data_IF_953362105992
#
_entry.id   IF_953362105992
#
_cell.length_a   1.000
_cell.length_b   1.000
_cell.length_c   1.000
_cell.angle_alpha   90.00
_cell.angle_beta   90.00
_cell.angle_gamma   90.00
#
_symmetry.space_group_name_H-M   'P 1'
#
loop_
_entity.id
_entity.type
_entity.pdbx_description
1 polymer ?
#
# COMPACT_ATOMS: atom_id res chain seq x y z
N UNK A 1 20.29 -8.84 -6.61
CA UNK A 1 20.34 -7.66 -5.96
C UNK A 1 19.00 -7.80 -5.72
N UNK A 2 17.81 -7.26 -4.58
CA UNK A 2 16.85 -6.75 -4.44
C UNK A 2 16.24 -5.39 -5.38
N UNK A 3 15.22 -6.17 -6.10
CA UNK A 3 14.36 -4.57 -7.37
C UNK A 3 13.56 -3.55 -6.11
N UNK A 4 12.75 -4.40 -5.20
CA UNK A 4 12.08 -3.39 -4.68
C UNK A 4 12.00 -3.23 -3.58
N UNK A 5 11.89 -1.47 -2.92
CA UNK A 5 12.08 -0.81 -1.88
C UNK A 5 10.85 0.07 -1.18
N UNK A 6 11.01 -0.55 0.04
CA UNK A 6 9.61 -0.02 0.34
C UNK A 6 10.31 0.98 1.75
N UNK A 7 9.63 2.28 2.01
CA UNK A 7 9.81 3.14 2.90
C UNK A 7 9.00 3.78 3.91
N UNK A 8 9.42 3.47 4.81
CA UNK A 8 7.90 3.71 6.30
C UNK A 8 8.11 5.47 6.29
N UNK A 9 7.12 5.94 6.00
CA UNK A 9 7.12 7.40 6.85
C UNK A 9 6.13 7.18 7.80
N UNK A 10 6.65 7.31 9.44
CA UNK A 10 5.36 7.29 10.14
C UNK A 10 4.61 8.34 10.55
N UNK A 11 4.81 9.60 10.09
CA UNK A 11 3.83 10.48 10.46
C UNK A 11 3.22 10.97 10.18
N UNK A 12 1.43 11.82 11.28
CA UNK A 12 0.51 11.85 10.76
C UNK A 12 0.34 12.61 11.45
N UNK A 13 -0.95 13.55 10.76
CA UNK A 13 -1.05 14.75 10.87
C UNK A 13 -2.46 14.56 11.94
N UNK A 14 -3.38 13.35 11.77
CA UNK A 14 -4.26 12.79 12.89
C UNK A 14 -4.12 11.05 12.58
N UNK A 15 -4.05 10.36 13.68
CA UNK A 15 -4.93 9.14 13.88
C UNK A 15 -6.08 8.91 13.28
N UNK A 16 -5.91 8.18 12.52
CA UNK A 16 -7.39 7.15 11.99
C UNK A 16 -7.96 6.10 12.95
N UNK A 17 -9.15 5.67 13.10
CA UNK A 17 -9.76 4.85 14.25
C UNK A 17 -9.22 3.16 14.37
N UNK A 18 -9.32 3.08 12.46
CA UNK A 18 -8.76 2.03 11.98
C UNK A 18 -7.58 1.22 12.07
N UNK A 19 -6.80 2.54 11.79
CA UNK A 19 -5.15 2.09 12.19
C UNK A 19 -4.39 1.38 12.84
N UNK A 20 -3.75 0.97 12.68
CA UNK A 20 -2.58 -0.18 13.30
C UNK A 20 -1.25 -0.15 12.71
N UNK A 21 -0.85 0.85 11.81
CA UNK A 21 0.64 1.01 11.37
C UNK A 21 1.83 1.80 12.44
N UNK A 22 2.57 1.81 12.73
CA UNK A 22 3.49 2.29 13.11
C UNK A 22 3.79 3.67 13.16
N UNK A 23 2.74 4.68 13.27
CA UNK A 23 2.71 6.23 13.24
C UNK A 23 2.92 7.18 14.61
N UNK A 24 3.80 8.08 14.24
CA UNK A 24 3.55 9.21 15.58
C UNK A 24 2.98 10.55 14.92
N UNK A 25 1.75 10.97 15.47
CA UNK A 25 1.43 12.22 15.49
C UNK A 25 2.16 13.55 15.81
N UNK A 26 2.92 14.33 14.61
CA UNK A 26 3.33 15.21 15.13
C UNK A 26 3.75 16.32 13.57
N UNK A 27 4.11 17.71 14.00
CA UNK A 27 4.04 18.54 13.14
C UNK A 27 5.30 19.16 13.27
N UNK A 28 6.48 19.03 14.04
CA UNK A 28 7.91 19.17 14.69
C UNK A 28 8.56 18.94 13.40
N UNK A 29 9.18 20.31 12.50
CA UNK A 29 10.13 20.36 11.50
C UNK A 29 11.20 19.74 11.83
N UNK A 30 11.73 19.81 12.77
CA UNK A 30 13.42 19.39 13.14
C UNK A 30 12.92 17.39 13.88
N UNK A 31 11.98 16.97 14.34
CA UNK A 31 12.41 15.63 13.90
C UNK A 31 11.72 15.29 12.63
N UNK A 32 11.11 15.03 11.77
CA UNK A 32 10.77 15.11 10.28
C UNK A 32 12.14 15.26 9.41
N UNK A 33 12.79 15.96 9.65
CA UNK A 33 14.22 16.70 9.13
C UNK A 33 15.07 15.84 9.77
N UNK A 34 15.36 15.58 10.33
CA UNK A 34 16.34 14.69 10.97
C UNK A 34 16.06 12.81 10.72
N UNK A 35 14.88 12.64 10.66
CA UNK A 35 14.41 11.29 10.38
C UNK A 35 14.65 11.16 8.77
N UNK A 36 14.23 12.44 7.94
CA UNK A 36 14.44 12.13 6.32
C UNK A 36 15.55 11.90 6.24
N UNK A 37 16.69 12.75 6.90
CA UNK A 37 17.76 12.55 6.64
C UNK A 37 18.82 11.38 6.92
N UNK A 38 18.47 10.67 7.97
CA UNK A 38 18.60 9.25 7.96
C UNK A 38 18.22 8.50 7.37
N UNK A 39 17.38 8.44 6.74
CA UNK A 39 16.60 7.44 5.48
C UNK A 39 17.10 8.20 4.19
N UNK A 40 17.71 8.71 4.04
CA UNK A 40 18.48 9.00 2.98
C UNK A 40 20.12 8.56 2.92
N UNK A 41 20.42 8.53 3.84
CA UNK A 41 22.01 8.02 4.56
C UNK A 41 21.83 6.49 4.70
N UNK A 42 20.47 5.90 4.90
CA UNK A 42 20.28 4.18 4.64
C UNK A 42 20.33 4.36 3.59
N UNK A 43 19.47 4.89 2.90
CA UNK A 43 19.68 4.54 1.11
C UNK A 43 21.14 4.28 0.36
N UNK A 44 21.73 5.57 0.62
CA UNK A 44 22.93 5.96 0.19
C UNK A 44 23.78 4.82 0.64
N UNK A 45 24.07 3.91 2.02
CA UNK A 45 24.51 2.93 2.33
C UNK A 45 24.72 1.34 1.52
N UNK A 46 23.39 1.45 1.81
CA UNK A 46 22.61 0.14 1.56
C UNK A 46 22.08 -0.30 0.02
N UNK A 47 22.36 0.64 -0.66
CA UNK A 47 21.56 0.63 -2.32
C UNK A 47 22.59 1.17 -3.06
N UNK A 48 22.26 0.47 -4.38
CA UNK A 48 23.14 0.87 -5.83
C UNK A 48 22.31 1.66 -6.65
N UNK A 49 22.37 3.27 -7.02
CA UNK A 49 22.34 3.92 -8.25
C UNK A 49 21.43 2.90 -8.83
N UNK A 50 20.24 3.01 -9.91
CA UNK A 50 19.41 2.48 -10.51
C UNK A 50 18.92 1.25 -10.87
N UNK A 51 18.92 0.32 -8.88
CA UNK A 51 18.60 -0.62 -8.44
C UNK A 51 17.39 -1.07 -8.51
N UNK A 52 16.48 -0.22 -8.31
CA UNK A 52 15.07 -0.87 -7.93
C UNK A 52 13.93 -0.25 -9.16
N UNK A 53 13.17 -1.56 -9.39
CA UNK A 53 12.00 -1.43 -9.84
C UNK A 53 11.07 -0.49 -9.83
N UNK A 54 10.99 -1.28 -8.23
CA UNK A 54 9.47 -0.14 -7.74
C UNK A 54 10.06 0.49 -6.33
N UNK A 55 10.42 1.57 -6.05
CA UNK A 55 10.08 1.98 -4.77
C UNK A 55 8.73 2.93 -4.02
N UNK A 56 8.36 2.57 -3.27
CA UNK A 56 6.77 2.50 -2.03
C UNK A 56 7.32 3.27 -1.30
N UNK A 57 6.84 4.82 -0.79
CA UNK A 57 6.70 5.44 -0.12
C UNK A 57 5.01 5.58 0.72
N UNK A 58 5.16 4.67 1.90
CA UNK A 58 3.94 4.21 2.76
C UNK A 58 4.09 4.31 4.38
N UNK A 59 2.72 3.45 4.68
CA UNK A 59 3.36 3.97 6.20
C UNK A 59 2.59 4.90 7.33
N UNK A 60 2.87 6.12 7.75
CA UNK A 60 1.65 6.84 8.54
C UNK A 60 0.67 7.65 7.41
N UNK A 61 1.66 8.90 7.26
CA UNK A 61 1.32 9.42 5.58
C UNK A 61 2.23 10.60 5.12
N UNK A 62 2.63 9.70 4.05
CA UNK A 62 4.14 10.66 3.71
C UNK A 62 4.32 11.90 2.94
N UNK A 63 2.99 11.85 2.40
CA UNK A 63 2.79 13.57 1.82
C UNK A 63 2.21 14.51 3.13
N UNK A 64 2.41 14.31 4.50
CA UNK A 64 2.38 15.36 5.48
C UNK A 64 3.57 15.87 5.48
N UNK A 65 4.97 15.08 5.13
CA UNK A 65 6.44 15.63 5.37
C UNK A 65 6.24 16.99 4.86
N UNK A 66 6.66 18.23 5.15
CA UNK A 66 7.15 19.23 4.56
C UNK A 66 8.18 19.23 3.22
N UNK A 67 7.00 20.27 2.57
CA UNK A 67 7.18 20.39 0.78
C UNK A 67 8.80 19.95 0.44
N UNK A 68 9.72 21.09 1.28
CA UNK A 68 11.42 20.57 1.14
C UNK A 68 11.75 19.48 1.13
N UNK A 69 11.39 18.86 2.68
CA UNK A 69 11.64 17.58 3.06
C UNK A 69 11.61 16.96 2.15
N UNK A 70 10.47 16.68 1.21
CA UNK A 70 9.59 15.76 0.34
C UNK A 70 10.50 15.90 -0.61
N UNK A 71 10.83 16.84 -1.21
CA UNK A 71 11.52 17.25 -2.22
C UNK A 71 12.75 16.67 -2.54
N UNK A 72 12.99 16.83 -1.04
CA UNK A 72 14.51 16.32 -1.04
C UNK A 72 15.00 14.74 -0.99
N UNK A 73 13.49 14.05 -0.33
CA UNK A 73 14.02 12.70 -0.30
C UNK A 73 13.28 12.23 -1.42
N UNK A 74 12.23 12.48 -1.90
CA UNK A 74 12.20 12.02 -3.66
C UNK A 74 13.15 12.32 -4.73
N UNK A 75 13.91 13.37 -4.56
CA UNK A 75 14.95 13.44 -5.76
C UNK A 75 15.81 12.73 -5.25
N UNK A 76 16.45 12.26 -4.13
CA UNK A 76 17.37 11.21 -3.67
C UNK A 76 16.97 9.72 -4.10
N UNK A 77 15.78 9.35 -3.99
CA UNK A 77 15.34 8.02 -3.86
C UNK A 77 15.19 7.62 -5.83
N UNK A 78 14.79 9.16 -6.60
CA UNK A 78 14.34 8.95 -7.70
C UNK A 78 16.12 8.35 -8.69
N UNK A 79 17.11 8.35 -7.83
CA UNK A 79 18.67 7.95 -8.48
C UNK A 79 18.60 6.31 -8.18
N UNK A 80 18.05 5.90 -7.15
CA UNK A 80 18.04 4.66 -6.98
C UNK A 80 17.07 3.63 -7.75
N UNK A 81 16.54 4.34 -8.62
CA UNK A 81 15.10 3.79 -9.76
C UNK A 81 16.01 3.26 -10.83
N UNK A 82 15.26 2.32 -11.68
CA UNK A 82 15.61 2.42 -13.09
C UNK A 82 15.80 3.11 -13.86
N UNK A 83 16.19 3.41 -14.93
CA UNK A 83 15.67 4.59 -15.87
C UNK A 83 14.53 4.80 -16.45
N UNK A 84 13.93 3.80 -16.65
CA UNK A 84 13.15 3.69 -18.09
C UNK A 84 11.72 3.13 -17.60
N UNK A 85 11.77 1.86 -16.80
CA UNK A 85 10.95 1.41 -16.45
C UNK A 85 10.84 0.85 -14.86
N UNK A 86 10.28 1.87 -14.16
CA UNK A 86 9.71 2.18 -12.89
C UNK A 86 8.48 2.34 -12.48
N UNK A 87 8.14 1.65 -11.16
CA UNK A 87 7.28 1.98 -10.30
C UNK A 87 7.92 2.89 -9.39
N UNK A 88 7.16 4.45 -9.20
CA UNK A 88 7.43 5.04 -8.38
C UNK A 88 6.28 6.00 -7.20
N UNK A 89 5.92 4.78 -6.10
CA UNK A 89 4.62 5.36 -5.62
C UNK A 89 4.97 5.70 -4.55
N UNK A 90 3.78 6.70 -4.24
CA UNK A 90 3.75 7.68 -2.72
C UNK A 90 1.82 7.36 -2.32
N UNK A 91 1.72 6.99 -1.05
CA UNK A 91 0.41 6.74 -0.37
C UNK A 91 0.15 8.39 0.18
N UNK A 92 -1.29 9.04 0.21
CA UNK A 92 -1.32 10.43 0.39
C UNK A 92 -2.88 10.15 0.69
N UNK A 93 -3.10 11.52 1.43
CA UNK A 93 -3.85 11.66 2.41
C UNK A 93 -4.66 13.08 1.72
N UNK A 94 -5.69 12.93 1.11
CA UNK A 94 -6.39 13.60 -0.24
C UNK A 94 -6.36 15.40 0.29
N UNK A 95 -6.16 15.43 1.58
CA UNK A 95 -6.40 16.86 1.92
C UNK A 95 -4.85 17.53 1.65
N UNK A 96 -4.42 16.77 2.04
CA UNK A 96 -2.45 17.43 1.64
C UNK A 96 -2.13 17.81 0.12
N UNK A 97 -2.87 16.37 -0.40
CA UNK A 97 -2.00 16.93 -1.93
C UNK A 97 -2.89 18.01 -3.07
N UNK A 98 -1.93 19.39 -2.64
CA UNK A 98 -2.21 20.57 -3.21
C UNK A 98 -1.44 20.83 -4.55
N UNK A 99 -1.52 21.59 -5.22
CA UNK A 99 -0.75 22.09 -6.70
C UNK A 99 0.94 22.05 -6.24
N UNK A 100 1.20 22.71 -5.31
CA UNK A 100 2.77 22.90 -4.87
C UNK A 100 3.29 21.08 -4.81
N UNK A 101 2.79 20.27 -4.14
CA UNK A 101 2.96 19.10 -3.86
C UNK A 101 2.79 18.13 -4.91
N UNK A 102 1.85 17.84 -5.88
CA UNK A 102 1.89 17.22 -6.82
C UNK A 102 2.82 17.97 -8.10
N UNK A 103 3.16 19.15 -8.03
CA UNK A 103 4.32 19.70 -8.69
C UNK A 103 5.51 18.88 -8.26
N UNK A 104 5.80 18.93 -6.95
CA UNK A 104 7.29 18.12 -6.51
C UNK A 104 6.96 16.31 -7.25
N UNK A 105 6.12 16.08 -7.13
CA UNK A 105 5.37 14.64 -7.47
C UNK A 105 6.68 14.03 -8.61
N UNK A 106 5.58 15.29 -9.54
CA UNK A 106 5.79 14.88 -11.09
C UNK A 106 7.56 15.15 -11.26
N UNK A 107 8.00 16.46 -10.65
CA UNK A 107 9.91 16.68 -10.86
C UNK A 107 10.56 15.76 -10.44
N UNK A 108 9.85 15.01 -9.38
CA UNK A 108 10.56 13.95 -8.97
C UNK A 108 10.53 12.63 -8.83
N UNK A 109 10.00 12.38 -10.30
CA UNK A 109 9.53 11.46 -10.61
C UNK A 109 8.34 9.92 -10.59
N UNK A 110 7.56 10.76 -9.65
CA UNK A 110 6.55 9.63 -8.68
C UNK A 110 5.43 9.74 -9.86
N UNK A 111 5.37 8.31 -10.73
CA UNK A 111 4.49 8.09 -11.26
C UNK A 111 3.34 7.07 -11.07
N UNK A 112 2.73 6.71 -9.55
CA UNK A 112 1.69 5.81 -9.14
C UNK A 112 1.67 7.02 -7.70
N UNK A 113 0.13 6.61 -7.45
CA UNK A 113 -0.18 7.74 -6.04
C UNK A 113 -1.49 6.85 -5.53
N UNK A 114 -1.27 6.69 -4.14
CA UNK A 114 -2.45 5.76 -4.12
C UNK A 114 -2.79 6.89 -2.32
N UNK A 115 -4.25 7.36 -3.05
CA UNK A 115 -5.32 8.37 -2.17
C UNK A 115 -5.77 7.07 -0.73
N UNK A 116 -5.70 7.44 0.61
CA UNK A 116 -6.55 7.01 1.23
C UNK A 116 -7.85 7.35 1.28
N UNK A 117 -9.07 7.40 0.62
CA UNK A 117 -10.25 7.38 0.56
C UNK A 117 -10.85 7.56 1.66
N UNK A 118 -10.96 5.86 1.63
CA UNK A 118 -11.74 4.85 3.01
C UNK A 118 -13.30 4.87 2.74
N UNK A 119 -13.96 6.16 2.40
CA UNK A 119 -15.36 5.81 1.99
C UNK A 119 -15.71 7.56 1.35
N UNK A 120 -16.93 7.66 0.72
CA UNK A 120 -17.70 8.47 0.08
C UNK A 120 -18.15 9.43 1.21
N UNK A 121 -18.20 9.29 2.02
CA UNK A 121 -19.47 9.26 2.74
C UNK A 121 -18.77 10.16 3.99
N UNK A 122 -18.99 11.09 4.38
CA UNK A 122 -18.34 12.61 4.61
C UNK A 122 -18.32 12.13 6.34
N UNK A 123 -19.85 11.78 6.64
CA UNK A 123 -19.91 11.17 8.35
C UNK A 123 -19.23 10.00 8.68
N UNK A 124 -19.08 9.19 7.55
CA UNK A 124 -18.38 7.96 7.89
C UNK A 124 -17.02 8.00 8.28
N UNK A 125 -16.06 9.29 7.16
CA UNK A 125 -14.69 10.03 7.43
C UNK A 125 -15.02 10.44 8.66
N UNK A 126 -15.34 11.41 9.31
CA UNK A 126 -15.41 11.80 10.43
C UNK A 126 -15.56 11.10 11.50
N UNK A 127 -16.17 9.91 11.68
CA UNK A 127 -16.20 8.57 12.54
C UNK A 127 -15.61 8.18 12.49
N UNK A 128 -14.14 7.85 11.53
CA UNK A 128 -13.17 7.36 11.79
C UNK A 128 -11.71 8.06 11.67
N UNK A 129 -12.24 9.19 12.12
CA UNK A 129 -11.03 10.60 12.43
C UNK A 129 -10.50 11.23 11.23
N UNK A 130 -11.05 10.43 9.96
CA UNK A 130 -10.44 11.49 8.68
C UNK A 130 -10.76 13.07 8.81
N UNK A 131 -9.26 13.59 8.34
CA UNK A 131 -9.62 14.91 8.12
C UNK A 131 -9.82 15.49 6.61
N UNK A 132 -9.91 14.70 6.24
CA UNK A 132 -10.39 15.32 4.53
C UNK A 132 -11.81 14.30 4.21
N UNK A 133 -12.56 15.57 3.88
CA UNK A 133 -13.80 15.07 3.11
C UNK A 133 -14.12 14.86 1.33
N UNK A 134 -14.89 14.32 0.77
CA UNK A 134 -14.95 13.72 -0.49
C UNK A 134 -14.36 14.73 -0.82
N UNK A 135 -15.05 16.11 -1.04
CA UNK A 135 -14.54 17.13 -2.30
C UNK A 135 -13.10 17.26 -2.06
N UNK A 136 -12.31 17.17 -0.80
CA UNK A 136 -10.73 16.87 -1.05
C UNK A 136 -9.99 15.87 -2.04
N UNK A 137 -10.92 14.81 -2.24
CA UNK A 137 -10.51 13.81 -3.05
C UNK A 137 -10.41 14.13 -4.02
N UNK A 138 -11.83 14.41 -4.72
CA UNK A 138 -11.73 15.27 -5.91
C UNK A 138 -11.19 16.30 -6.56
N UNK A 139 -10.40 17.38 -5.77
CA UNK A 139 -9.57 18.35 -5.51
C UNK A 139 -8.29 17.67 -5.74
N UNK A 140 -7.92 16.40 -4.81
CA UNK A 140 -6.75 15.77 -5.56
C UNK A 140 -6.50 15.25 -6.22
N UNK A 141 -7.64 14.72 -6.93
CA UNK A 141 -7.73 13.71 -8.21
C UNK A 141 -7.28 14.79 -9.54
N UNK A 142 -8.11 16.34 -9.36
CA UNK A 142 -7.74 17.15 -10.48
C UNK A 142 -6.22 17.44 -10.25
N UNK A 143 -5.68 17.51 -9.02
CA UNK A 143 -4.69 18.04 -8.97
C UNK A 143 -3.42 17.28 -9.59
N UNK A 144 -3.01 15.61 -9.27
CA UNK A 144 -3.29 14.83 -9.94
C UNK A 144 -2.99 14.80 -11.20
N UNK A 145 -3.63 15.32 -12.14
CA UNK A 145 -4.10 15.10 -13.40
C UNK A 145 -3.68 16.14 -14.09
N UNK A 146 -3.51 17.11 -13.41
CA UNK A 146 -3.24 18.43 -13.59
C UNK A 146 -1.67 18.39 -14.13
N UNK A 147 -0.55 17.34 -13.57
CA UNK A 147 0.68 17.37 -13.55
C UNK A 147 0.91 15.93 -14.24
N UNK A 148 0.09 15.61 -14.79
CA UNK A 148 0.01 14.10 -15.98
C UNK A 148 0.01 13.15 -14.80
N UNK A 149 -0.54 12.71 -13.63
CA UNK A 149 -0.12 11.31 -12.99
C UNK A 149 -1.57 11.09 -12.85
N UNK A 150 -1.72 10.45 -13.66
CA UNK A 150 -2.47 9.26 -14.40
C UNK A 150 -3.02 8.29 -13.62
N UNK A 151 -1.82 7.40 -13.22
CA UNK A 151 -1.71 6.28 -12.59
C UNK A 151 -2.35 6.53 -10.97
N UNK A 152 -3.59 6.78 -10.58
CA UNK A 152 -4.04 7.11 -9.32
C UNK A 152 -4.59 5.86 -8.70
N UNK A 153 -4.53 4.97 -7.32
CA UNK A 153 -4.92 4.49 -6.45
C UNK A 153 -6.10 5.18 -5.99
N UNK A 154 -7.37 4.81 -5.80
CA UNK A 154 -8.34 5.33 -4.49
C UNK A 154 -8.18 3.75 -3.36
N UNK A 155 -8.04 4.21 -2.35
CA UNK A 155 -8.30 3.15 -1.52
C UNK A 155 -8.91 3.15 -0.42
N UNK A 156 -10.13 2.35 -0.37
CA UNK A 156 -11.38 2.02 0.21
C UNK A 156 -11.33 0.96 1.14
N UNK A 157 -12.48 1.41 2.25
CA UNK A 157 -12.54 0.24 3.20
C UNK A 157 -14.05 -0.09 3.65
N UNK A 158 -14.75 -1.28 3.29
CA UNK A 158 -15.76 -1.74 3.27
C UNK A 158 -15.93 -2.29 4.86
N UNK A 159 -17.51 -2.45 5.22
CA UNK A 159 -17.45 -2.71 6.86
C UNK A 159 -17.58 -2.02 7.87
N UNK A 160 -16.79 -0.48 7.49
CA UNK A 160 -16.43 0.43 8.63
C UNK A 160 -17.92 0.47 9.03
N UNK A 161 -17.84 1.32 10.95
CA UNK A 161 -18.62 1.08 11.31
C UNK A 161 -19.94 2.53 10.60
N UNK A 162 -20.64 1.96 11.03
CA UNK A 162 -22.39 2.51 10.37
C UNK A 162 -22.69 2.67 8.79
N UNK A 163 -21.27 1.90 8.00
CA UNK A 163 -21.41 1.68 6.69
C UNK A 163 -22.80 1.18 6.12
N UNK A 164 -23.31 1.18 4.97
CA UNK A 164 -24.16 0.21 4.33
C UNK A 164 -23.95 -0.12 3.63
N UNK A 165 -24.85 -1.18 2.41
CA UNK A 165 -24.71 -1.55 0.92
C UNK A 165 -24.64 -0.49 0.31
N UNK A 166 -25.64 1.16 0.76
CA UNK A 166 -25.70 2.18 0.36
C UNK A 166 -24.64 3.12 -0.26
N UNK A 167 -23.89 2.93 0.99
CA UNK A 167 -22.50 3.75 1.15
C UNK A 167 -21.26 2.80 -0.13
N UNK A 168 -21.18 1.31 -0.13
CA UNK A 168 -20.47 0.98 -1.01
C UNK A 168 -20.55 0.88 -2.36
N UNK A 169 -22.31 1.16 -2.27
CA UNK A 169 -22.71 1.58 -4.16
C UNK A 169 -21.98 2.89 -4.54
N UNK A 170 -21.69 3.67 -3.56
CA UNK A 170 -21.59 5.43 -3.64
C UNK A 170 -20.15 5.38 -4.36
N UNK A 171 -19.19 4.26 -3.21
CA UNK A 171 -17.77 4.52 -3.43
C UNK A 171 -17.27 3.91 -4.98
N UNK A 172 -18.56 3.01 -5.15
CA UNK A 172 -17.95 2.21 -6.81
C UNK A 172 -18.65 3.16 -7.96
N UNK A 173 -19.92 4.20 -7.67
CA UNK A 173 -20.01 5.17 -8.50
C UNK A 173 -19.09 5.90 -8.55
N UNK A 174 -18.20 6.30 -7.39
CA UNK A 174 -17.14 7.67 -7.37
C UNK A 174 -15.99 7.05 -8.69
N UNK A 175 -15.66 5.80 -7.85
CA UNK A 175 -14.52 5.09 -9.01
C UNK A 175 -14.98 5.12 -10.61
N UNK A 176 -16.15 4.60 -11.22
CA UNK A 176 -16.48 4.86 -12.37
C UNK A 176 -16.60 5.93 -12.95
N UNK A 177 -17.11 7.30 -12.00
CA UNK A 177 -17.24 8.76 -12.37
C UNK A 177 -15.90 9.09 -12.68
N UNK A 178 -14.50 8.85 -12.03
CA UNK A 178 -13.63 9.16 -12.08
C UNK A 178 -12.76 8.21 -13.12
N UNK A 179 -12.85 7.38 -13.33
CA UNK A 179 -12.46 6.52 -14.59
C UNK A 179 -11.33 5.62 -14.23
N UNK A 180 -10.81 5.53 -12.73
CA UNK A 180 -9.76 5.53 -11.50
C UNK A 180 -8.95 4.31 -12.61
N UNK A 181 -7.81 4.46 -12.34
CA UNK A 181 -6.70 3.21 -13.06
C UNK A 181 -6.65 2.26 -12.06
N UNK A 182 -6.70 2.47 -10.64
CA UNK A 182 -6.47 0.84 -9.70
C UNK A 182 -7.33 1.62 -8.45
N UNK A 183 -8.28 0.72 -8.10
CA UNK A 183 -8.80 0.62 -6.56
C UNK A 183 -8.46 -0.55 -5.33
N UNK A 184 -8.33 0.37 -4.45
CA UNK A 184 -8.19 -1.06 -3.02
C UNK A 184 -9.36 -0.71 -2.29
N UNK A 185 -10.15 -2.45 -2.26
CA UNK A 185 -11.26 -2.15 -1.47
C UNK A 185 -10.77 -3.44 0.05
N UNK A 186 -10.74 -2.71 0.68
CA UNK A 186 -10.10 -3.70 2.37
C UNK A 186 -11.25 -4.12 3.00
N UNK A 187 -11.53 -5.29 3.19
CA UNK A 187 -12.18 -5.20 4.77
C UNK A 187 -11.91 -4.55 5.75
N UNK A 188 -12.52 -4.17 6.83
CA UNK A 188 -12.41 -3.51 7.82
C UNK A 188 -11.68 -4.82 8.65
N UNK A 189 -10.72 -4.55 9.00
CA UNK A 189 -9.88 -5.51 9.92
C UNK A 189 -9.81 -4.53 11.70
N UNK A 190 -10.22 -5.13 12.57
CA UNK A 190 -9.66 -4.63 13.97
C UNK A 190 -8.59 -5.13 14.43
N UNK A 191 -7.52 -4.42 14.65
CA UNK A 191 -6.37 -4.71 15.12
C UNK A 191 -5.91 -3.90 16.74
N UNK A 192 -5.50 -5.09 17.38
CA UNK A 192 -5.33 -4.71 19.00
C UNK A 192 -4.90 -3.62 18.98
N UNK A 193 -3.88 -2.48 17.95
CA UNK A 193 -3.52 -1.29 18.30
C UNK A 193 -4.31 -0.27 17.92
N UNK A 194 -5.38 -0.27 17.13
CA UNK A 194 -6.39 0.50 16.83
C UNK A 194 -6.94 1.29 17.91
N UNK A 195 -7.91 2.21 17.35
CA UNK A 195 -8.72 2.84 18.11
C UNK A 195 -9.97 2.19 18.07
N UNK A 196 -10.51 1.97 17.57
CA UNK A 196 -11.84 1.24 16.94
C UNK A 196 -11.85 -0.16 17.91
N UNK A 197 -10.57 -0.63 18.35
CA UNK A 197 -10.88 -1.67 19.33
C UNK A 197 -11.40 -1.63 20.40
N UNK A 198 -10.86 -0.21 21.15
CA UNK A 198 -11.62 0.15 22.28
C UNK A 198 -12.95 0.46 22.17
N UNK A 199 -13.41 0.58 21.34
CA UNK A 199 -15.36 0.70 21.31
C UNK A 199 -15.59 -0.34 21.17
N UNK A 200 -15.05 -1.68 20.91
CA UNK A 200 -16.06 -3.37 21.55
C UNK A 200 -16.56 -2.93 19.84
N UNK A 201 -16.66 -2.34 19.38
CA UNK A 201 -16.92 -2.83 17.68
C UNK A 201 -16.93 -4.24 17.22
N UNK A 202 -18.18 -4.73 16.90
CA UNK A 202 -18.24 -6.08 15.89
C UNK A 202 -17.84 -6.23 14.67
N UNK A 203 -17.45 -6.99 13.87
CA UNK A 203 -17.34 -6.93 12.92
C UNK A 203 -18.48 -7.79 12.32
N UNK A 204 -19.29 -7.88 11.23
CA UNK A 204 -20.86 -8.87 10.93
C UNK A 204 -20.14 -9.77 10.03
N UNK A 205 -19.74 -10.83 9.91
CA UNK A 205 -19.05 -11.69 8.90
C UNK A 205 -20.40 -11.36 7.89
N UNK A 206 -21.08 -11.96 8.35
CA UNK A 206 -22.12 -12.37 7.25
C UNK A 206 -22.44 -11.03 6.10
N UNK A 207 -22.67 -9.84 6.55
CA UNK A 207 -22.69 -8.13 6.15
C UNK A 207 -21.29 -8.32 5.31
N UNK A 208 -19.99 -8.70 5.65
CA UNK A 208 -18.97 -8.34 5.02
C UNK A 208 -18.47 -9.41 3.81
N UNK A 209 -19.60 -10.36 3.63
CA UNK A 209 -19.46 -11.63 2.59
C UNK A 209 -20.93 -11.03 1.84
N UNK A 210 -21.66 -10.56 2.19
CA UNK A 210 -22.65 -9.99 1.19
C UNK A 210 -22.28 -8.19 0.17
N UNK A 211 -21.26 -7.97 0.80
CA UNK A 211 -20.55 -6.74 0.69
C UNK A 211 -19.31 -7.29 -0.67
N UNK A 212 -18.64 -8.44 -0.22
CA UNK A 212 -17.95 -8.38 -0.91
C UNK A 212 -18.14 -9.30 -2.33
N UNK A 213 -19.13 -9.97 -2.35
CA UNK A 213 -19.76 -10.49 -3.03
C UNK A 213 -20.75 -8.99 -4.37
N UNK A 214 -21.07 -8.14 -3.54
CA UNK A 214 -21.77 -6.93 -4.20
C UNK A 214 -20.64 -6.29 -5.31
N UNK A 215 -19.50 -6.12 -3.89
CA UNK A 215 -18.52 -5.33 -4.52
C UNK A 215 -17.88 -5.68 -6.21
N UNK A 216 -17.42 -7.34 -6.25
CA UNK A 216 -17.14 -7.87 -7.43
C UNK A 216 -17.89 -8.18 -8.17
N UNK A 217 -19.70 -8.01 -8.06
CA UNK A 217 -20.43 -7.96 -9.03
C UNK A 217 -20.11 -6.64 -9.61
N UNK A 218 -20.30 -5.55 -8.97
CA UNK A 218 -20.28 -4.35 -9.57
C UNK A 218 -19.45 -3.86 -10.11
N UNK A 219 -17.91 -3.78 -10.05
CA UNK A 219 -16.92 -3.89 -10.36
C UNK A 219 -16.59 -4.14 -11.85
N UNK A 220 -16.94 -5.39 -11.85
CA UNK A 220 -16.96 -6.16 -12.82
C UNK A 220 -17.65 -5.54 -13.77
N UNK A 221 -19.04 -5.23 -13.63
CA UNK A 221 -20.03 -4.57 -14.43
C UNK A 221 -19.40 -3.12 -15.38
N UNK A 222 -18.42 -2.36 -14.35
CA UNK A 222 -17.71 -1.40 -15.11
C UNK A 222 -16.63 -1.72 -15.77
N UNK A 223 -16.13 -2.88 -15.86
CA UNK A 223 -15.20 -3.28 -16.67
C UNK A 223 -13.43 -3.40 -15.91
N UNK A 224 -13.78 -3.46 -14.15
CA UNK A 224 -12.48 -3.62 -13.30
C UNK A 224 -12.32 -4.64 -13.01
N UNK A 225 -10.63 -5.56 -13.22
CA UNK A 225 -10.33 -6.70 -12.81
C UNK A 225 -10.04 -7.04 -11.78
N UNK A 226 -10.86 -7.61 -11.19
CA UNK A 226 -9.55 -8.13 -9.87
C UNK A 226 -8.24 -8.67 -10.44
N UNK A 227 -7.17 -8.61 -9.40
CA UNK A 227 -5.63 -9.17 -9.65
C UNK A 227 -4.95 -9.99 -8.78
N UNK A 228 -5.53 -9.54 -7.43
CA UNK A 228 -5.09 -9.88 -6.10
C UNK A 228 -6.21 -10.08 -5.22
N UNK A 229 -6.22 -10.45 -3.86
CA UNK A 229 -7.37 -10.52 -2.82
C UNK A 229 -8.21 -9.06 -2.09
N UNK A 230 -7.23 -7.47 -2.30
CA UNK A 230 -8.05 -6.38 -2.51
C UNK A 230 -7.77 -5.29 -3.58
N UNK A 231 -7.35 -5.77 -4.52
CA UNK A 231 -7.50 -4.82 -5.78
C UNK A 231 -7.62 -5.16 -6.91
N UNK A 232 -8.25 -4.06 -7.48
CA UNK A 232 -9.24 -4.09 -9.01
C UNK A 232 -7.88 -2.81 -10.13
N UNK A 233 -7.73 -3.74 -11.13
CA UNK A 233 -7.61 -2.69 -12.30
C UNK A 233 -8.74 -2.29 -13.40
N UNK A 234 -8.93 -1.11 -13.77
CA UNK A 234 -9.31 -1.09 -14.81
C UNK A 234 -8.07 -1.67 -16.45
N UNK A 235 -6.78 -2.13 -15.92
CA UNK A 235 -6.23 -2.48 -17.12
C UNK A 235 -4.90 -3.22 -16.63
N UNK A 236 -4.92 -4.56 -17.34
CA UNK A 236 -3.63 -5.40 -16.09
C UNK A 236 -2.20 -4.73 -16.07
N UNK A 237 -2.04 -3.00 -17.02
CA UNK A 237 -0.92 -2.30 -16.99
C UNK A 237 -0.97 -1.62 -15.47
N UNK A 238 -2.06 -1.29 -14.71
CA UNK A 238 -2.06 -0.31 -14.03
C UNK A 238 -1.61 -0.89 -12.26
N UNK A 239 -1.46 -2.51 -12.59
CA UNK A 239 -1.50 -3.35 -11.07
C UNK A 239 -0.32 -2.84 -10.30
N UNK A 240 -0.32 -2.91 -9.30
CA UNK A 240 0.82 -2.37 -8.14
C UNK A 240 1.94 -2.83 -8.73
N UNK A 241 3.17 -2.96 -8.88
CA UNK A 241 4.45 -4.17 -9.05
C UNK A 241 4.67 -4.11 -7.80
N UNK A 242 4.95 -3.04 -7.04
CA UNK A 242 5.45 -3.31 -5.86
C UNK A 242 4.39 -4.16 -4.25
N UNK A 243 3.42 -4.05 -5.01
CA UNK A 243 2.07 -5.06 -4.04
C UNK A 243 2.44 -6.63 -4.58
N UNK A 244 2.88 -6.35 -6.38
CA UNK A 244 2.94 -8.23 -6.51
C UNK A 244 3.83 -8.68 -6.00
N UNK A 245 5.06 -7.40 -5.76
CA UNK A 245 6.26 -8.58 -5.70
C UNK A 245 6.33 -9.72 -4.08
N UNK A 246 5.23 -8.63 -3.11
CA UNK A 246 4.80 -8.91 -2.00
C UNK A 246 4.30 -10.84 -2.45
N UNK A 247 3.04 -10.74 -2.99
CA UNK A 247 2.43 -11.47 -3.37
C UNK A 247 3.56 -12.89 -3.87
N UNK A 248 4.08 -12.23 -5.03
CA UNK A 248 5.09 -13.38 -5.39
C UNK A 248 6.29 -14.04 -4.87
N UNK A 249 6.22 -13.35 -3.65
CA UNK A 249 7.38 -14.04 -2.41
C UNK A 249 8.59 -13.19 -3.25
N UNK A 250 8.48 -12.35 -3.64
CA UNK A 250 10.31 -11.66 -4.39
C UNK A 250 10.84 -10.72 -3.28
N UNK A 251 11.76 -10.83 -3.32
CA UNK A 251 12.71 -9.28 -2.28
C UNK A 251 12.33 -8.58 -2.12
N UNK A 252 12.19 -8.04 -1.17
CA UNK A 252 12.44 -6.11 -1.05
C UNK A 252 12.65 -5.98 0.32
N UNK A 253 13.06 -4.81 0.09
CA UNK A 253 14.28 -3.81 1.27
C UNK A 253 13.57 -3.25 1.78
N UNK A 254 13.30 -2.92 3.25
CA UNK A 254 12.79 -1.55 3.71
C UNK A 254 13.61 -0.67 4.43
N UNK A 255 13.31 0.43 4.67
CA UNK A 255 13.93 1.41 5.51
C UNK A 255 13.26 1.92 6.34
N UNK A 256 13.34 3.01 7.51
CA UNK A 256 12.29 3.49 8.16
C UNK A 256 11.99 3.07 9.73
N UNK A 257 11.41 3.48 10.24
CA UNK A 257 11.02 3.14 11.63
C UNK A 257 9.61 2.66 11.53
N UNK A 258 9.46 1.57 11.57
CA UNK A 258 8.31 0.61 11.50
C UNK A 258 8.59 -0.26 9.77
N UNK A 259 8.95 0.18 9.40
CA UNK A 259 9.03 -1.25 8.38
C UNK A 259 9.92 -2.52 8.30
N UNK A 260 8.87 -3.40 7.43
CA UNK A 260 9.20 -4.78 7.32
C UNK A 260 9.87 -4.91 6.00
N UNK A 261 10.91 -5.65 5.74
CA UNK A 261 11.40 -6.15 4.65
C UNK A 261 12.02 -7.56 5.09
N UNK A 262 11.89 -8.07 3.49
CA UNK A 262 11.95 -9.71 3.46
C UNK A 262 13.58 -9.80 2.24
N UNK A 263 14.49 -10.42 2.42
CA UNK A 263 15.61 -10.85 1.45
C UNK A 263 16.07 -11.83 2.16
N UNK A 264 16.88 -12.29 0.60
CA UNK A 264 17.46 -13.62 0.75
C UNK A 264 16.58 -14.94 2.16
N UNK A 265 15.04 -15.02 1.83
CA UNK A 265 14.52 -15.74 3.01
C UNK A 265 14.46 -15.31 4.37
N UNK A 266 15.15 -14.35 4.66
CA UNK A 266 14.73 -13.32 6.12
C UNK A 266 13.83 -12.30 5.93
N UNK A 267 13.03 -12.48 6.80
CA UNK A 267 11.99 -11.90 7.30
C UNK A 267 12.91 -10.53 8.09
N UNK A 268 12.57 -9.30 8.10
CA UNK A 268 12.99 -8.21 9.20
C UNK A 268 12.18 -7.15 9.26
N UNK A 269 12.48 -6.71 10.91
CA UNK A 269 11.29 -5.58 11.43
C UNK A 269 12.57 -4.50 11.60
N UNK A 270 11.95 -2.91 11.45
CA UNK A 270 12.49 -1.87 11.41
C UNK A 270 12.03 -1.51 13.08
N UNK A 271 12.75 -1.26 14.32
CA UNK A 271 12.23 -0.77 15.41
C UNK A 271 12.93 -0.07 16.24
N UNK A 272 13.21 0.65 17.19
CA UNK A 272 14.15 1.25 18.30
C UNK A 272 13.56 2.44 18.16
N UNK A 273 13.66 3.56 18.07
CA UNK A 273 12.99 5.27 18.07
C UNK A 273 13.14 6.02 16.93
N UNK A 274 12.31 6.85 16.39
CA UNK A 274 12.29 7.51 15.35
C UNK A 274 13.65 8.15 15.51
N UNK A 275 14.55 8.62 16.27
CA UNK A 275 15.80 9.37 16.27
C UNK A 275 16.90 8.59 15.83
N UNK A 276 16.99 7.07 16.31
CA UNK A 276 17.73 5.95 16.20
C UNK A 276 16.76 4.67 15.85
N UNK A 277 16.61 4.35 14.35
CA UNK A 277 15.86 2.58 14.27
C UNK A 277 16.72 2.06 13.54
N UNK A 278 16.64 1.17 13.63
CA UNK A 278 17.39 -0.31 13.09
C UNK A 278 16.98 -1.73 13.26
N UNK A 279 17.23 -2.33 12.51
CA UNK A 279 16.24 -3.96 12.42
C UNK A 279 16.60 -4.55 13.89
N UNK A 280 15.25 -5.24 14.49
CA UNK A 280 15.33 -5.39 16.14
C UNK A 280 14.92 -6.49 15.61
N UNK A 281 14.49 -7.31 15.27
CA UNK A 281 13.62 -8.79 14.57
C UNK A 281 14.53 -9.05 13.04
N UNK A 282 15.02 -10.48 13.22
CA UNK A 282 15.36 -11.24 12.02
C UNK A 282 14.83 -12.65 11.91
N UNK A 283 14.04 -12.94 11.35
CA UNK A 283 13.33 -14.48 11.30
C UNK A 283 14.04 -15.14 10.35
N UNK A 284 14.73 -16.00 10.53
CA UNK A 284 15.03 -16.99 9.05
C UNK A 284 14.07 -17.95 8.64
N UNK A 285 13.77 -17.83 7.64
CA UNK A 285 12.85 -18.95 6.77
C UNK A 285 13.73 -20.61 6.74
N UNK A 286 12.93 -21.46 7.65
CA UNK A 286 13.36 -22.51 6.89
C UNK A 286 13.10 -22.87 5.26
N UNK A 287 13.22 -23.85 5.22
CA UNK A 287 13.30 -24.56 3.59
C UNK A 287 11.87 -24.82 3.55
N UNK A 288 10.58 -25.05 4.58
CA UNK A 288 9.47 -25.74 4.52
C UNK A 288 8.79 -24.29 4.76
N UNK A 289 8.97 -23.29 5.48
CA UNK A 289 8.38 -22.35 5.62
C UNK A 289 8.19 -21.37 4.80
N UNK A 290 9.89 -21.01 4.18
CA UNK A 290 9.47 -20.19 2.71
C UNK A 290 8.78 -20.75 1.61
N UNK A 291 8.70 -22.16 1.47
CA UNK A 291 7.69 -22.86 0.68
C UNK A 291 6.32 -22.61 1.12
N UNK A 292 5.84 -23.12 2.03
CA UNK A 292 4.58 -22.11 2.42
C UNK A 292 4.14 -20.93 2.78
N UNK A 293 4.91 -20.31 2.82
CA UNK A 293 5.17 -18.78 2.47
C UNK A 293 4.83 -18.32 0.53
N UNK A 294 4.93 -18.69 -0.41
CA UNK A 294 4.80 -18.92 -1.52
C UNK A 294 3.61 -19.30 -1.81
N UNK A 295 3.51 -20.86 -1.27
CA UNK A 295 2.05 -20.94 -1.55
C UNK A 295 1.03 -20.03 -0.81
N UNK A 296 1.27 -19.55 0.35
CA UNK A 296 -0.17 -18.69 1.02
C UNK A 296 0.05 -17.97 0.51
N UNK A 297 0.94 -16.95 -0.29
CA UNK A 297 1.18 -15.49 -0.89
C UNK A 297 0.52 -15.54 -2.69
N UNK A 298 1.14 -16.72 -2.87
CA UNK A 298 0.58 -17.04 -4.09
C UNK A 298 -0.94 -16.50 -4.58
N UNK A 299 -1.49 -17.97 -3.70
CA UNK A 299 -2.82 -18.40 -3.61
C UNK A 299 -3.58 -17.14 -3.62
N UNK A 300 -3.24 -16.27 -3.05
CA UNK A 300 -3.65 -14.14 -3.06
C UNK A 300 -3.90 -13.80 -4.73
N UNK A 301 -3.13 -14.13 -5.58
CA UNK A 301 -3.56 -13.35 -6.87
C UNK A 301 -4.35 -14.37 -7.61
N UNK A 302 -5.21 -13.40 -8.39
CA UNK A 302 -6.48 -14.26 -9.05
C UNK A 302 -5.53 -15.21 -10.24
N UNK A 303 -4.62 -15.16 -10.73
CA UNK A 303 -3.51 -15.95 -11.76
C UNK A 303 -2.71 -17.11 -11.02
N UNK A 304 -2.98 -17.01 -9.56
CA UNK A 304 -2.41 -18.12 -8.51
C UNK A 304 -0.81 -18.14 -8.85
N UNK A 305 -0.61 -19.55 -8.91
CA UNK A 305 1.03 -19.30 -8.74
C UNK A 305 1.56 -19.40 -10.17
N UNK A 306 2.82 -19.21 -10.50
CA UNK A 306 3.51 -19.37 -11.84
C UNK A 306 4.56 -20.59 -11.45
N UNK A 307 4.24 -21.95 -12.57
CA UNK A 307 4.64 -23.15 -11.27
C UNK A 307 5.69 -23.32 -13.09
N UNK A 308 6.38 -22.43 -13.25
CA UNK A 308 7.08 -22.18 -14.70
C UNK A 308 8.39 -21.57 -13.98
N UNK A 309 8.29 -20.65 -12.69
CA UNK A 309 9.14 -20.56 -11.97
C UNK A 309 10.03 -21.76 -11.18
N UNK A 310 11.14 -22.30 -11.05
CA UNK A 310 11.83 -23.67 -10.37
C UNK A 310 11.22 -23.43 -9.02
N UNK A 311 11.41 -22.49 -8.32
CA UNK A 311 11.29 -22.20 -6.40
C UNK A 311 9.92 -22.52 -6.31
N UNK A 312 8.98 -22.01 -7.08
CA UNK A 312 7.39 -21.76 -6.98
C UNK A 312 7.05 -23.52 -7.50
N UNK A 313 7.50 -24.01 -8.08
CA UNK A 313 7.51 -25.71 -8.78
C UNK A 313 7.79 -26.68 -7.52
N UNK A 314 9.31 -26.27 -6.88
CA UNK A 314 9.92 -26.73 -5.92
C UNK A 314 8.68 -26.59 -4.78
N UNK A 315 8.17 -25.95 -4.28
CA UNK A 315 7.34 -25.27 -3.38
C UNK A 315 5.87 -25.95 -3.71
N UNK A 316 5.40 -26.40 -4.57
CA UNK A 316 4.22 -26.80 -4.92
C UNK A 316 4.33 -28.47 -4.73
N UNK A 317 5.62 -29.25 -5.39
CA UNK A 317 6.07 -30.43 -4.76
C UNK A 317 6.06 -30.25 -3.88
N UNK A 318 6.39 -29.85 -2.75
CA UNK A 318 7.07 -30.22 -1.64
C UNK A 318 5.26 -29.91 -0.72
N UNK A 319 4.45 -29.56 -0.94
CA UNK A 319 3.17 -29.49 -0.76
C UNK A 319 1.96 -29.88 -1.45
N UNK A 320 1.80 -30.08 -2.06
CA UNK A 320 1.57 -31.46 -3.63
C UNK A 320 -0.06 -31.94 -3.33
N UNK A 321 0.60 -32.75 -2.13
CA UNK A 321 -0.37 -34.23 -1.07
C UNK A 321 -1.37 -33.00 -0.56
N UNK A 322 -0.74 -32.37 0.34
CA UNK A 322 -1.53 -30.98 1.02
C UNK A 322 -2.86 -30.17 -0.11
N UNK A 323 -2.38 -30.34 -1.26
CA UNK A 323 -2.96 -29.37 -2.42
C UNK A 323 -3.80 -29.89 -2.71
N UNK A 324 -4.56 -31.34 -3.26
CA UNK A 324 -5.46 -31.82 -3.74
C UNK A 324 -6.84 -30.83 -3.99
N UNK A 325 -6.63 -30.36 -3.34
CA UNK A 325 -8.49 -29.26 -3.58
C UNK A 325 -8.09 -27.59 -4.09
N UNK A 326 -6.85 -27.70 -4.43
CA UNK A 326 -6.32 -26.11 -5.29
C UNK A 326 -6.74 -26.75 -6.59
N UNK A 327 -7.13 -25.66 -7.38
CA UNK A 327 -7.67 -25.71 -8.61
C UNK A 327 -6.29 -25.69 -9.44
N UNK A 328 -5.27 -26.70 -10.45
CA UNK A 328 -4.18 -25.95 -10.95
C UNK A 328 -4.33 -26.04 -12.62
N UNK A 329 -4.06 -24.79 -12.95
CA UNK A 329 -4.78 -24.43 -14.29
C UNK A 329 -3.41 -24.59 -15.47
N UNK A 330 -3.47 -25.38 -16.14
CA UNK A 330 -2.02 -25.92 -16.84
C UNK A 330 -1.59 -24.43 -18.22
#
# INVERSE_FOLDING_TARGET
MTKHLYIHIPFCNQICAFCDFKRIKTNEYEIMHNYVNQIIKQVQLTSQLNQYETIYLGGGTPNHLPNDLLAKLLKTLRLYLTPNDYEFTIECNPDLVTISQTQIFAQNGINRVSLGVQSTNDKILKAMHRTHTIKDVEQAITNLLAVNITNISCDFIYNLPNSTLQDLASDITFVDKYKLKHVSFYALEIKDNAILNRSHYKIDENDQDEKLIYLETKLKQINYQRYEVSNWVSDLKYVSRHNLAYWQTKDWKALGYGGCGFEHRQSYEIGGSIQNFYITKVDNLSQADYYFQIIMMGLRLVEGIDLNDPTNFAAYNFFKDKLSHVKITK
#
